data_IF_542822601414
#
_entry.id   IF_542822601414
#
_cell.length_a   1.000
_cell.length_b   1.000
_cell.length_c   1.000
_cell.angle_alpha   90.00
_cell.angle_beta   90.00
_cell.angle_gamma   90.00
#
_symmetry.space_group_name_H-M   'P 1'
#
loop_
_entity.id
_entity.type
_entity.pdbx_description
1 polymer ?
#
# COMPACT_ATOMS: atom_id res chain seq x y z
N UNK A 1 -25.58 5.71 8.69
CA UNK A 1 -24.74 4.64 7.97
C UNK A 1 -26.05 3.58 7.79
N UNK A 2 -26.69 2.98 8.47
CA UNK A 2 -27.43 2.15 8.44
C UNK A 2 -28.47 1.76 7.34
N UNK A 3 -28.86 2.79 6.22
CA UNK A 3 -29.34 2.79 5.21
C UNK A 3 -28.70 2.55 3.77
N UNK A 4 -27.35 2.05 3.70
CA UNK A 4 -26.84 1.35 3.05
C UNK A 4 -27.00 0.28 2.83
N UNK A 5 -26.75 -0.69 3.78
CA UNK A 5 -26.94 -2.10 4.10
C UNK A 5 -28.65 -2.77 3.87
N UNK A 6 -29.35 -2.09 3.93
CA UNK A 6 -31.03 -2.48 3.51
C UNK A 6 -31.26 -2.53 1.91
N UNK A 7 -30.21 -2.23 1.07
CA UNK A 7 -30.80 -2.25 -0.79
C UNK A 7 -29.58 -3.10 -1.21
N UNK A 8 -30.11 -4.44 -1.13
CA UNK A 8 -29.40 -5.43 -1.56
C UNK A 8 -28.41 -5.09 -3.28
N UNK A 9 -28.59 -4.25 -3.32
CA UNK A 9 -27.52 -3.83 -4.68
C UNK A 9 -26.33 -2.85 -4.48
N UNK A 10 -26.59 -2.10 -2.81
CA UNK A 10 -25.19 -1.30 -2.53
C UNK A 10 -24.71 -1.91 -1.49
N UNK A 11 -25.03 -3.27 -0.90
CA UNK A 11 -24.18 -4.12 0.07
C UNK A 11 -22.84 -4.83 -0.38
N UNK A 12 -22.39 -4.80 -1.86
CA UNK A 12 -21.20 -4.56 -2.21
C UNK A 12 -20.41 -3.90 -2.63
N UNK A 13 -20.83 -2.97 -2.54
CA UNK A 13 -19.91 -1.51 -2.96
C UNK A 13 -19.50 -0.96 -1.93
N UNK A 14 -19.38 -1.13 -0.48
CA UNK A 14 -18.16 -0.77 0.86
C UNK A 14 -17.62 -2.25 1.23
N UNK A 15 -18.49 -3.62 0.25
CA UNK A 15 -17.25 -4.43 0.43
C UNK A 15 -16.18 -4.57 -0.79
N UNK A 16 -16.66 -3.59 -1.81
CA UNK A 16 -15.34 -3.47 -2.56
C UNK A 16 -14.27 -2.14 -1.76
N UNK A 17 -14.86 -0.75 -1.28
CA UNK A 17 -14.68 -0.09 -1.17
C UNK A 17 -13.62 0.02 0.33
N UNK A 18 -14.12 -0.79 0.91
CA UNK A 18 -13.20 -0.80 2.43
C UNK A 18 -11.93 -1.32 2.34
N UNK A 19 -12.17 -2.63 1.87
CA UNK A 19 -11.08 -3.45 2.00
C UNK A 19 -10.47 -3.39 0.77
N UNK A 20 -10.25 -2.44 -0.19
CA UNK A 20 -9.35 -1.97 -1.45
C UNK A 20 -8.83 -0.87 -1.19
N UNK A 21 -9.52 0.17 -0.39
CA UNK A 21 -8.85 1.20 0.13
C UNK A 21 -7.72 1.33 1.21
N UNK A 22 -8.45 0.70 2.19
CA UNK A 22 -7.12 -0.23 3.62
C UNK A 22 -5.90 -0.32 3.03
N UNK A 23 -5.82 -1.58 2.10
CA UNK A 23 -4.51 -1.85 1.58
C UNK A 23 -4.08 -0.48 0.44
N UNK A 24 -4.78 0.08 -0.32
CA UNK A 24 -3.69 1.24 -1.10
C UNK A 24 -2.78 2.24 0.13
N UNK A 25 -3.54 2.58 1.37
CA UNK A 25 -3.23 3.30 2.19
C UNK A 25 -2.15 2.28 2.78
N UNK A 26 -2.29 0.97 3.49
CA UNK A 26 -0.72 0.40 3.65
C UNK A 26 -0.20 0.29 2.71
N UNK A 27 0.09 0.47 1.75
CA UNK A 27 0.80 0.24 0.51
C UNK A 27 1.85 1.60 -0.08
N UNK A 28 1.29 2.41 0.35
CA UNK A 28 1.60 3.64 0.26
C UNK A 28 2.17 4.13 1.29
N UNK A 29 1.85 3.29 2.76
CA UNK A 29 2.59 4.13 3.72
C UNK A 29 3.99 3.04 3.49
N UNK A 30 4.02 1.69 2.97
CA UNK A 30 4.92 1.09 2.94
C UNK A 30 6.02 1.45 1.87
N UNK A 31 5.42 2.21 0.86
CA UNK A 31 6.28 2.39 -0.31
C UNK A 31 7.27 3.98 0.36
N UNK A 32 6.15 4.77 0.87
CA UNK A 32 6.75 5.91 1.71
C UNK A 32 7.97 5.43 2.91
N UNK A 33 7.76 4.41 3.51
CA UNK A 33 8.32 3.92 4.47
C UNK A 33 9.75 3.49 3.98
N UNK A 34 9.87 3.02 2.63
CA UNK A 34 11.12 2.67 1.93
C UNK A 34 11.98 3.86 1.20
N UNK A 35 11.14 4.55 0.42
CA UNK A 35 11.91 6.12 0.31
C UNK A 35 12.59 7.01 1.49
N UNK A 36 11.84 6.63 3.14
CA UNK A 36 12.17 7.36 4.24
C UNK A 36 13.71 6.54 4.38
N UNK A 37 13.85 5.74 4.39
CA UNK A 37 15.34 4.46 4.45
C UNK A 37 16.31 5.08 3.57
N UNK A 38 15.64 5.51 2.48
CA UNK A 38 16.56 5.94 1.02
C UNK A 38 17.09 7.33 2.21
N UNK A 39 16.37 8.40 2.89
CA UNK A 39 17.14 9.64 2.96
C UNK A 39 17.99 9.02 4.32
N UNK A 40 17.78 7.94 5.00
CA UNK A 40 19.13 7.35 6.02
C UNK A 40 20.38 6.97 5.34
N UNK A 41 20.72 6.56 4.19
CA UNK A 41 21.27 5.77 3.60
C UNK A 41 21.84 6.65 2.22
N UNK A 42 21.76 7.22 2.03
CA UNK A 42 21.69 7.99 0.49
C UNK A 42 23.02 9.14 1.18
N UNK A 43 24.00 10.03 0.62
CA UNK A 43 24.20 10.84 0.84
C UNK A 43 23.67 12.06 0.53
N UNK A 44 23.89 13.23 1.15
CA UNK A 44 23.35 14.13 1.17
C UNK A 44 23.33 15.05 -0.01
N UNK A 45 22.58 16.07 -0.61
CA UNK A 45 22.23 16.53 -1.86
C UNK A 45 23.72 17.36 -2.13
N UNK A 46 24.29 17.88 -3.02
CA UNK A 46 25.26 19.03 -2.77
C UNK A 46 24.40 20.51 -2.05
N UNK A 47 25.11 21.06 -1.04
CA UNK A 47 24.83 22.17 -0.28
C UNK A 47 24.00 21.82 0.95
N UNK A 48 23.43 20.69 0.82
CA UNK A 48 23.03 20.25 2.40
C UNK A 48 23.94 19.72 3.50
N UNK A 49 24.12 19.30 4.21
CA UNK A 49 24.54 18.92 5.37
C UNK A 49 23.94 17.34 6.14
N UNK A 50 22.97 17.18 5.77
CA UNK A 50 21.98 16.09 6.18
C UNK A 50 20.79 15.90 4.91
N UNK A 51 20.21 14.99 5.02
CA UNK A 51 19.24 15.15 4.11
C UNK A 51 17.60 15.12 5.10
N UNK A 52 17.95 15.00 6.15
CA UNK A 52 16.92 16.13 6.96
C UNK A 52 16.91 17.29 7.02
N UNK A 53 17.71 18.54 5.90
CA UNK A 53 17.44 19.40 6.40
C UNK A 53 16.54 20.13 5.84
N UNK A 54 15.78 19.22 5.07
CA UNK A 54 14.22 19.76 4.33
C UNK A 54 13.03 19.17 4.61
N UNK A 55 12.25 19.17 4.21
CA UNK A 55 10.60 19.31 5.04
C UNK A 55 10.24 17.78 5.11
N UNK A 56 10.67 17.04 3.22
CA UNK A 56 10.12 16.11 3.27
C UNK A 56 10.15 14.64 3.98
N UNK A 57 11.58 14.80 4.32
CA UNK A 57 11.54 13.35 5.45
C UNK A 57 11.10 13.80 6.90
N UNK A 58 10.76 14.51 6.99
CA UNK A 58 9.95 14.82 8.33
C UNK A 58 8.16 14.61 7.81
N UNK A 59 8.31 15.10 6.96
CA UNK A 59 6.74 14.90 6.38
C UNK A 59 6.43 13.17 6.37
N UNK A 60 7.02 12.61 5.79
CA UNK A 60 7.26 10.90 5.74
C UNK A 60 7.37 10.44 6.90
N UNK A 61 8.26 10.80 7.90
CA UNK A 61 8.27 10.14 9.20
C UNK A 61 6.73 10.47 9.87
N UNK A 62 6.48 11.20 10.03
CA UNK A 62 4.80 11.64 10.07
C UNK A 62 4.09 10.51 9.62
N UNK A 63 3.90 10.83 8.37
CA UNK A 63 2.79 9.94 7.47
C UNK A 63 2.76 8.57 7.35
N UNK A 64 4.25 8.11 7.63
CA UNK A 64 4.07 6.27 7.72
C UNK A 64 3.40 5.83 8.54
N UNK A 65 3.81 6.35 9.38
CA UNK A 65 2.76 5.32 10.97
C UNK A 65 1.80 5.93 11.57
N UNK A 66 1.06 7.20 10.92
CA UNK A 66 -0.12 7.72 10.91
C UNK A 66 -0.79 6.67 9.76
N UNK A 67 -0.43 6.46 8.47
CA UNK A 67 -1.45 5.96 7.42
C UNK A 67 -1.21 4.21 7.63
N UNK A 68 -0.20 3.62 8.24
CA UNK A 68 -0.12 2.57 8.82
C UNK A 68 -1.10 2.07 9.83
N UNK A 69 -1.22 3.11 10.76
CA UNK A 69 -2.56 2.95 12.13
C UNK A 69 -4.29 2.94 11.34
N UNK A 70 -4.37 3.92 10.13
CA UNK A 70 -5.23 4.41 9.67
C UNK A 70 -5.42 3.00 8.64
N UNK A 71 -4.61 2.92 7.97
CA UNK A 71 -4.98 1.62 7.37
C UNK A 71 -5.70 0.54 8.06
N UNK A 72 -5.06 -0.14 9.36
CA UNK A 72 -5.28 -1.32 10.32
C UNK A 72 -7.13 -0.99 11.07
N UNK A 73 -7.20 0.90 11.01
CA UNK A 73 -8.26 1.16 11.51
C UNK A 73 -9.55 0.72 10.52
N UNK A 74 -9.31 1.09 8.97
CA UNK A 74 -10.39 0.77 8.25
C UNK A 74 -10.21 -1.15 7.80
N UNK A 75 -9.27 -1.76 8.33
CA UNK A 75 -9.43 -3.40 8.82
C UNK A 75 -10.68 -3.28 9.43
N UNK A 76 -9.92 -3.06 10.57
CA UNK A 76 -10.73 -3.40 11.66
C UNK A 76 -12.32 -2.66 11.50
N UNK A 77 -12.71 -1.70 10.88
CA UNK A 77 -13.89 -1.76 10.36
C UNK A 77 -14.62 -2.16 9.42
N UNK A 78 -13.96 -2.82 8.56
CA UNK A 78 -14.47 -3.39 7.66
C UNK A 78 -14.55 -5.22 8.27
N UNK A 79 -13.94 -5.51 9.15
CA UNK A 79 -14.09 -7.01 10.05
C UNK A 79 -15.22 -6.75 10.58
N UNK A 80 -15.91 -5.10 11.38
CA UNK A 80 -16.82 -5.40 11.83
C UNK A 80 -18.73 -5.62 11.03
N UNK A 81 -18.50 -5.54 9.80
CA UNK A 81 -19.58 -5.89 9.06
C UNK A 81 -19.21 -7.02 7.84
N UNK A 82 -18.21 -7.58 8.09
CA UNK A 82 -18.29 -8.18 7.19
C UNK A 82 -17.50 -9.98 7.79
N UNK A 83 -17.75 -10.98 7.32
CA UNK A 83 -16.90 -12.13 7.87
C UNK A 83 -15.32 -12.09 7.33
N UNK A 84 -14.39 -12.49 8.65
CA UNK A 84 -12.80 -12.21 8.15
C UNK A 84 -12.54 -13.02 7.08
N UNK A 85 -12.90 -14.02 6.83
CA UNK A 85 -12.83 -15.22 5.41
C UNK A 85 -12.67 -14.34 4.25
N UNK A 86 -13.21 -13.30 3.88
CA UNK A 86 -13.51 -12.41 3.11
C UNK A 86 -12.17 -11.43 3.43
N UNK A 87 -12.64 -10.55 4.38
CA UNK A 87 -11.80 -8.93 4.08
C UNK A 87 -10.66 -9.48 4.53
N UNK A 88 -10.20 -10.64 5.00
CA UNK A 88 -8.32 -10.85 5.25
C UNK A 88 -8.02 -11.18 3.57
N UNK A 89 -8.33 -12.34 2.66
CA UNK A 89 -8.11 -12.56 1.74
C UNK A 89 -7.78 -11.06 1.02
N UNK A 90 -9.36 -10.30 0.75
CA UNK A 90 -8.90 -9.31 0.15
C UNK A 90 -7.78 -8.04 0.00
N UNK A 91 -8.04 -7.84 1.71
CA UNK A 91 -6.65 -7.17 2.03
C UNK A 91 -5.53 -7.37 1.46
N UNK A 92 -5.15 -8.86 1.67
CA UNK A 92 -4.18 -8.94 1.25
C UNK A 92 -3.55 -9.25 -0.27
N UNK A 93 -4.30 -9.44 -1.15
CA UNK A 93 -4.53 -9.32 -2.18
C UNK A 93 -4.22 -7.87 -3.13
N UNK A 94 -5.36 -6.99 -2.58
CA UNK A 94 -5.10 -5.39 -2.70
C UNK A 94 -3.38 -5.04 -2.05
N UNK A 95 -3.32 -5.60 -0.92
CA UNK A 95 -1.77 -4.95 0.02
C UNK A 95 -0.62 -5.50 -1.42
N UNK A 96 -0.66 -6.70 -1.70
CA UNK A 96 0.25 -7.32 -2.82
C UNK A 96 0.00 -7.02 -3.94
N UNK A 97 -0.76 -6.00 -4.58
CA UNK A 97 -1.24 -5.89 -5.70
C UNK A 97 -0.24 -4.39 -5.92
N UNK A 98 -0.69 -3.49 -4.52
CA UNK A 98 -0.01 -2.28 -4.60
C UNK A 98 1.84 -2.25 -3.79
N UNK A 99 2.07 -3.31 -3.85
CA UNK A 99 3.79 -3.82 -3.55
C UNK A 99 3.87 -4.05 -5.22
N UNK A 100 3.56 -4.40 -5.61
CA UNK A 100 4.29 -5.33 -6.88
C UNK A 100 4.04 -3.52 -7.87
N UNK A 101 3.07 -3.22 -7.80
CA UNK A 101 2.81 -1.66 -8.55
C UNK A 101 3.93 -0.74 -8.36
N UNK A 102 3.76 -0.59 -6.38
CA UNK A 102 5.34 0.45 -6.12
C UNK A 102 6.14 0.33 -6.41
N UNK A 103 6.64 -1.30 -6.27
CA UNK A 103 7.88 -1.25 -6.67
C UNK A 103 8.30 -1.45 -7.81
N UNK A 104 7.18 -1.97 -8.86
CA UNK A 104 7.28 -1.63 -10.63
C UNK A 104 8.22 0.16 -10.86
N UNK A 105 6.86 1.28 -10.18
CA UNK A 105 7.21 2.33 -10.47
C UNK A 105 8.12 3.09 -10.08
N UNK A 106 7.86 2.77 -8.48
CA UNK A 106 8.87 3.83 -7.38
C UNK A 106 10.50 3.19 -7.60
N UNK A 107 10.48 1.83 -7.54
CA UNK A 107 11.67 1.23 -7.01
C UNK A 107 12.44 0.60 -8.56
N UNK A 108 11.65 0.86 -9.41
CA UNK A 108 12.10 0.59 -10.52
C UNK A 108 12.98 -1.02 -10.70
N UNK A 109 11.93 -1.99 -9.91
CA UNK A 109 12.68 -3.07 -9.78
C UNK A 109 12.75 -3.95 -10.78
N UNK A 110 12.27 -3.63 -12.09
CA UNK A 110 11.86 -4.18 -13.53
C UNK A 110 12.62 -3.29 -14.32
N UNK A 111 13.36 -2.50 -13.92
CA UNK A 111 14.36 -1.96 -15.30
C UNK A 111 15.37 -2.74 -15.93
N UNK A 112 15.87 -3.94 -15.21
CA UNK A 112 16.88 -4.31 -15.90
C UNK A 112 16.35 -5.99 -16.27
N UNK A 113 14.78 -6.08 -16.02
CA UNK A 113 14.00 -7.87 -16.50
C UNK A 113 13.96 -7.33 -18.20
N UNK A 114 13.95 -8.46 -18.21
CA UNK A 114 14.28 -9.15 -19.89
C UNK A 114 12.35 -9.74 -19.94
N UNK A 115 12.00 -9.11 -21.56
CA UNK A 115 10.82 -10.10 -21.23
C UNK A 115 10.15 -11.26 -20.96
N UNK A 116 11.50 -12.20 -20.82
CA UNK A 116 11.24 -13.36 -20.08
C UNK A 116 10.67 -13.40 -18.64
N UNK A 117 11.71 -12.70 -17.55
CA UNK A 117 11.71 -12.24 -16.19
C UNK A 117 10.50 -11.82 -15.98
N UNK A 118 9.98 -10.81 -16.65
CA UNK A 118 8.64 -9.97 -16.67
C UNK A 118 7.06 -11.50 -16.83
N UNK A 119 7.41 -12.10 -18.03
CA UNK A 119 7.04 -12.97 -17.67
C UNK A 119 6.43 -14.03 -16.69
N UNK A 120 7.82 -14.83 -16.28
CA UNK A 120 7.73 -15.52 -14.96
C UNK A 120 6.91 -15.02 -13.69
N UNK A 121 7.54 -13.70 -13.75
CA UNK A 121 6.97 -13.15 -12.85
C UNK A 121 5.18 -12.84 -12.35
N UNK A 122 5.04 -12.27 -13.34
CA UNK A 122 3.47 -12.61 -13.88
C UNK A 122 2.95 -13.78 -13.16
N UNK A 123 3.64 -15.23 -14.26
CA UNK A 123 2.86 -16.27 -13.85
C UNK A 123 3.15 -16.67 -12.40
N UNK A 124 4.26 -16.34 -12.10
CA UNK A 124 4.29 -16.42 -10.22
C UNK A 124 3.14 -15.94 -9.62
N UNK A 125 2.69 -14.65 -10.06
CA UNK A 125 1.99 -13.76 -9.18
C UNK A 125 0.38 -14.27 -9.77
N UNK A 126 -0.01 -14.81 -10.48
CA UNK A 126 -1.35 -15.79 -10.96
C UNK A 126 -1.59 -17.17 -10.19
N UNK A 127 0.02 -17.93 -9.98
CA UNK A 127 -0.45 -18.90 -9.25
C UNK A 127 -0.12 -18.88 -7.50
N UNK A 128 -0.11 -17.66 -7.30
CA UNK A 128 -0.38 -17.26 -5.65
C UNK A 128 -1.58 -16.72 -5.67
#
# INVERSE_FOLDING_TARGET
MTVLFSNPRLRFLPLIVYPYFGPFVSGLSITFARVLSGFFSTTPAEGHSSNFDTIGPWIYMIYVPLGATFSYYLVNEALKHYDTIYVVPLFKIGDLMHHLLSGAIFLQEFYDYTLKELLLFVLGVLIC
#
